data_IF_232686253650
#
_entry.id   IF_232686253650
#
_cell.length_a   1.000
_cell.length_b   1.000
_cell.length_c   1.000
_cell.angle_alpha   90.00
_cell.angle_beta   90.00
_cell.angle_gamma   90.00
#
_symmetry.space_group_name_H-M   'P 1'
#
loop_
_entity.id
_entity.type
_entity.pdbx_description
1 polymer ?
#
# COMPACT_ATOMS: atom_id res chain seq x y z
N UNK A 1 42.40 -27.07 -18.45
CA UNK A 1 43.17 -25.89 -18.16
C UNK A 1 42.61 -25.11 -16.88
N UNK A 2 43.31 -24.46 -15.71
CA UNK A 2 42.86 -24.25 -14.46
C UNK A 2 43.37 -22.81 -14.06
N UNK A 3 42.19 -21.72 -13.61
CA UNK A 3 42.57 -20.65 -12.74
C UNK A 3 43.21 -19.38 -13.74
N UNK A 4 43.30 -18.19 -13.40
CA UNK A 4 42.39 -17.80 -11.78
C UNK A 4 41.65 -16.59 -11.58
N UNK A 5 41.13 -16.17 -10.94
CA UNK A 5 41.35 -15.05 -9.52
C UNK A 5 40.54 -15.32 -8.46
N UNK A 6 41.28 -14.60 -6.96
CA UNK A 6 41.19 -14.94 -5.69
C UNK A 6 40.27 -13.89 -4.99
N UNK A 7 40.33 -13.93 -4.13
CA UNK A 7 40.18 -13.24 -2.53
C UNK A 7 38.93 -12.80 -2.19
N UNK A 8 38.96 -13.74 -0.86
CA UNK A 8 38.42 -13.66 0.32
C UNK A 8 36.61 -13.16 0.35
N UNK A 9 36.21 -13.78 1.71
CA UNK A 9 36.55 -14.83 2.40
C UNK A 9 35.27 -15.95 3.18
N UNK A 10 35.18 -17.04 3.68
CA UNK A 10 34.24 -17.90 4.11
C UNK A 10 33.50 -17.04 4.97
N UNK A 11 32.31 -17.09 4.63
CA UNK A 11 31.14 -16.10 5.21
C UNK A 11 31.56 -16.32 6.88
N UNK A 12 31.28 -16.04 7.85
CA UNK A 12 31.09 -16.33 9.52
C UNK A 12 29.93 -17.00 9.50
N UNK A 13 29.76 -18.30 10.12
CA UNK A 13 28.43 -18.95 10.54
C UNK A 13 27.67 -18.05 11.20
N UNK A 14 26.38 -18.27 11.13
CA UNK A 14 25.17 -17.10 11.40
C UNK A 14 24.94 -17.40 12.91
N UNK A 15 25.68 -16.18 13.53
CA UNK A 15 25.58 -16.38 14.91
C UNK A 15 24.45 -16.34 15.47
N UNK A 16 23.64 -16.96 16.63
CA UNK A 16 22.66 -17.21 17.11
C UNK A 16 21.72 -16.08 17.67
N UNK A 17 21.91 -14.84 17.52
CA UNK A 17 21.32 -13.29 17.78
C UNK A 17 19.89 -12.97 16.69
N UNK A 18 20.19 -13.97 15.46
CA UNK A 18 18.07 -13.31 15.06
C UNK A 18 16.95 -14.48 14.69
N UNK A 19 16.04 -13.89 15.25
CA UNK A 19 15.11 -14.76 15.11
C UNK A 19 14.43 -15.11 14.04
N UNK A 20 14.04 -16.87 13.67
CA UNK A 20 13.75 -17.18 12.81
C UNK A 20 13.22 -16.68 11.48
N UNK A 21 12.38 -15.76 11.65
CA UNK A 21 11.15 -14.87 10.92
C UNK A 21 12.09 -13.89 10.03
N UNK A 22 13.56 -13.58 10.02
CA UNK A 22 14.53 -12.72 9.53
C UNK A 22 15.69 -13.37 8.50
N UNK A 23 15.40 -14.64 9.02
CA UNK A 23 16.53 -15.49 8.09
C UNK A 23 16.49 -15.62 6.66
N UNK A 24 15.65 -15.52 6.02
CA UNK A 24 14.83 -15.56 4.58
C UNK A 24 14.68 -14.22 3.89
N UNK A 25 15.87 -13.79 3.68
CA UNK A 25 15.99 -12.74 2.71
C UNK A 25 17.17 -12.40 2.06
N UNK A 26 17.73 -13.03 1.65
CA UNK A 26 19.44 -12.64 1.16
C UNK A 26 19.10 -12.42 -0.34
N UNK A 27 19.53 -11.08 -0.72
CA UNK A 27 19.28 -10.52 -1.94
C UNK A 27 20.07 -11.15 -2.88
N UNK A 28 19.41 -12.11 -3.85
CA UNK A 28 20.32 -11.82 -5.22
C UNK A 28 19.55 -12.96 -5.76
N UNK A 29 18.31 -13.99 -5.19
CA UNK A 29 18.14 -14.75 -6.44
C UNK A 29 17.03 -14.54 -7.45
N UNK A 30 17.15 -15.17 -8.58
CA UNK A 30 16.09 -14.67 -10.07
C UNK A 30 15.20 -15.15 -9.56
N UNK A 31 13.38 -14.43 -9.04
CA UNK A 31 12.77 -15.30 -8.51
C UNK A 31 11.64 -15.70 -9.46
N UNK A 32 11.79 -17.49 -10.15
CA UNK A 32 10.97 -17.18 -11.32
C UNK A 32 9.21 -17.18 -11.26
N UNK A 33 9.31 -16.83 -11.90
CA UNK A 33 7.06 -16.38 -11.96
C UNK A 33 6.49 -17.42 -11.67
N UNK A 34 6.34 -17.25 -10.21
CA UNK A 34 5.10 -17.85 -9.53
C UNK A 34 3.77 -18.06 -9.93
N UNK A 35 3.02 -18.73 -10.06
CA UNK A 35 1.88 -18.73 -10.63
C UNK A 35 1.33 -17.97 -9.34
N UNK A 36 -0.03 -17.06 -10.12
CA UNK A 36 -1.11 -16.31 -9.34
C UNK A 36 -1.89 -16.99 -8.41
N UNK A 37 -2.14 -16.33 -7.01
CA UNK A 37 -2.76 -16.80 -6.33
C UNK A 37 -3.82 -17.50 -6.07
N UNK A 38 -4.18 -18.56 -5.74
CA UNK A 38 -6.03 -19.15 -5.70
C UNK A 38 -6.51 -17.93 -6.11
N UNK A 39 -7.55 -18.44 -6.53
CA UNK A 39 -8.66 -17.49 -6.37
C UNK A 39 -9.45 -17.73 -5.51
N UNK A 40 -9.61 -16.81 -4.50
CA UNK A 40 -10.90 -16.22 -3.33
C UNK A 40 -12.08 -16.72 -3.58
N UNK A 41 -12.46 -17.82 -4.02
CA UNK A 41 -13.72 -18.79 -3.70
C UNK A 41 -14.83 -17.87 -3.47
N UNK A 42 -15.92 -16.60 -3.11
CA UNK A 42 -16.85 -16.26 -3.35
C UNK A 42 -18.25 -17.63 -3.06
N UNK A 43 -17.90 -17.88 -2.73
CA UNK A 43 -19.29 -18.86 -2.20
C UNK A 43 -20.19 -18.27 -2.65
N UNK A 44 -20.89 -18.84 -3.75
CA UNK A 44 -22.39 -18.18 -3.96
C UNK A 44 -22.86 -19.44 -4.17
N UNK A 45 -23.71 -19.53 -3.19
CA UNK A 45 -25.39 -21.19 -2.84
C UNK A 45 -26.07 -20.31 -3.82
N UNK A 46 -27.10 -21.16 -4.24
CA UNK A 46 -27.28 -22.08 -5.31
C UNK A 46 -28.31 -22.05 -6.37
N UNK A 47 -27.92 -21.28 -7.62
CA UNK A 47 -29.18 -21.45 -8.66
C UNK A 47 -28.01 -21.97 -9.62
N UNK A 48 -28.65 -22.78 -10.71
CA UNK A 48 -27.95 -23.06 -11.64
C UNK A 48 -27.95 -22.93 -12.73
N UNK A 49 -26.74 -22.23 -13.14
CA UNK A 49 -26.75 -22.20 -14.81
C UNK A 49 -25.37 -21.35 -15.13
N UNK A 50 -24.25 -22.20 -15.66
CA UNK A 50 -23.18 -21.85 -16.56
C UNK A 50 -22.52 -20.83 -16.01
N UNK A 51 -22.04 -20.54 -14.84
CA UNK A 51 -21.34 -19.44 -14.32
C UNK A 51 -19.92 -19.70 -15.17
N UNK A 52 -19.63 -18.98 -16.23
CA UNK A 52 -18.08 -18.99 -16.28
C UNK A 52 -17.77 -17.64 -15.62
N UNK A 53 -16.03 -17.37 -14.85
CA UNK A 53 -16.18 -16.52 -14.04
C UNK A 53 -16.49 -14.82 -14.86
N UNK A 54 -17.06 -13.95 -13.32
CA UNK A 54 -17.43 -12.96 -14.57
C UNK A 54 -16.73 -12.39 -15.51
N UNK A 55 -16.84 -11.85 -16.69
CA UNK A 55 -15.78 -11.08 -17.76
C UNK A 55 -14.75 -9.77 -16.76
N UNK A 56 -13.66 -9.38 -17.48
CA UNK A 56 -12.53 -8.89 -16.69
C UNK A 56 -13.62 -7.17 -16.40
N UNK A 57 -14.36 -6.68 -16.99
CA UNK A 57 -15.24 -5.59 -16.99
C UNK A 57 -16.08 -5.88 -15.77
N UNK A 58 -16.90 -6.60 -15.48
CA UNK A 58 -17.39 -6.67 -14.04
C UNK A 58 -16.60 -7.13 -12.83
N UNK A 59 -15.57 -7.78 -13.16
CA UNK A 59 -14.48 -7.53 -11.79
C UNK A 59 -13.90 -6.27 -11.70
N UNK A 60 -13.27 -5.74 -12.84
CA UNK A 60 -12.45 -4.18 -12.96
C UNK A 60 -13.63 -3.03 -12.29
N UNK A 61 -15.55 -3.37 -12.58
CA UNK A 61 -15.93 -2.54 -11.97
C UNK A 61 -16.00 -2.50 -10.31
N UNK A 62 -15.56 -3.47 -9.67
CA UNK A 62 -15.46 -3.67 -8.12
C UNK A 62 -14.03 -2.95 -7.81
N UNK A 63 -13.19 -3.20 -8.54
CA UNK A 63 -11.72 -2.75 -8.43
C UNK A 63 -11.36 -1.36 -8.25
N UNK A 64 -12.54 -0.91 -9.21
CA UNK A 64 -12.48 0.90 -9.50
C UNK A 64 -13.35 1.66 -8.40
N UNK A 65 -14.62 0.41 -7.86
CA UNK A 65 -15.15 1.15 -6.93
C UNK A 65 -14.64 0.77 -5.58
N UNK A 66 -14.05 -0.09 -5.34
CA UNK A 66 -12.65 0.18 -3.99
C UNK A 66 -11.87 0.52 -3.92
N UNK A 67 -10.97 1.41 -5.51
CA UNK A 67 -10.08 2.14 -5.29
C UNK A 67 -10.90 3.44 -4.74
N UNK A 68 -11.93 3.95 -5.52
CA UNK A 68 -12.25 5.03 -5.04
C UNK A 68 -12.83 5.38 -3.64
N UNK A 69 -13.17 4.28 -3.17
CA UNK A 69 -13.14 4.35 -1.96
C UNK A 69 -11.89 4.49 -1.05
N UNK A 70 -10.84 4.00 -1.29
CA UNK A 70 -9.87 4.01 -0.71
C UNK A 70 -9.16 5.48 -1.24
N UNK A 71 -9.50 6.21 -2.24
CA UNK A 71 -9.08 8.02 -2.70
C UNK A 71 -9.70 8.62 -1.72
N UNK A 72 -11.23 8.44 -1.49
CA UNK A 72 -12.13 9.06 -0.62
C UNK A 72 -11.32 9.08 0.93
N UNK A 73 -10.92 7.82 1.03
CA UNK A 73 -10.38 7.69 2.33
C UNK A 73 -8.97 8.63 2.85
N UNK A 74 -8.44 8.70 1.44
CA UNK A 74 -6.93 9.28 1.26
C UNK A 74 -7.42 11.00 1.54
N UNK A 75 -8.36 11.53 1.03
CA UNK A 75 -8.88 12.92 1.36
C UNK A 75 -9.54 13.30 2.80
N UNK A 76 -10.10 12.10 3.26
CA UNK A 76 -10.66 11.86 4.63
C UNK A 76 -9.13 12.40 5.56
N UNK A 77 -8.18 11.62 5.60
CA UNK A 77 -6.89 11.15 6.32
C UNK A 77 -6.30 12.91 6.20
N UNK A 78 -6.40 13.26 4.75
CA UNK A 78 -5.12 14.39 4.31
C UNK A 78 -6.46 15.63 5.46
N UNK A 79 -7.57 15.93 5.08
CA UNK A 79 -8.21 16.89 6.03
C UNK A 79 -8.31 16.49 7.51
N UNK A 80 -8.00 15.15 8.06
CA UNK A 80 -7.53 15.20 9.49
C UNK A 80 -6.35 15.45 9.82
N UNK A 81 -5.45 15.62 8.94
CA UNK A 81 -4.08 16.23 9.37
C UNK A 81 -4.40 17.62 9.16
N UNK A 82 -4.86 18.18 7.67
CA UNK A 82 -5.40 19.73 8.41
C UNK A 82 -5.70 20.34 9.35
N UNK A 83 -6.85 19.32 9.74
CA UNK A 83 -7.68 20.20 11.13
C UNK A 83 -6.63 19.57 12.62
N UNK A 84 -5.69 19.42 12.06
CA UNK A 84 -4.58 19.20 13.51
C UNK A 84 -4.70 20.64 13.89
N UNK A 85 -5.25 20.61 15.63
CA UNK A 85 -4.42 21.98 16.00
C UNK A 85 -3.29 22.06 17.00
N UNK A 86 -2.99 23.25 16.29
CA UNK A 86 -1.74 23.85 16.83
C UNK A 86 -1.80 24.64 18.26
N UNK A 87 -1.48 24.43 19.32
CA UNK A 87 -1.76 25.08 20.36
C UNK A 87 -0.54 26.47 20.28
N UNK A 88 0.09 26.76 18.98
CA UNK A 88 1.33 27.77 19.08
C UNK A 88 0.47 29.15 18.98
N UNK A 89 0.13 30.41 19.49
CA UNK A 89 -0.56 31.40 19.06
C UNK A 89 -2.07 31.50 19.98
N UNK A 90 -2.37 30.21 20.58
CA UNK A 90 -3.47 30.40 21.82
C UNK A 90 -2.93 31.21 22.73
N UNK A 91 -3.73 32.95 22.43
CA UNK A 91 -3.63 33.80 23.50
C UNK A 91 -3.55 33.12 24.59
N UNK A 92 -2.07 33.20 25.16
CA UNK A 92 -1.16 33.14 26.92
C UNK A 92 -2.20 34.20 27.27
N UNK A 93 -2.91 34.93 26.89
CA UNK A 93 -3.10 35.78 28.00
C UNK A 93 -3.82 34.85 29.19
N UNK A 94 -4.44 34.11 29.36
CA UNK A 94 -5.64 33.12 30.05
C UNK A 94 -4.58 32.63 31.23
N UNK A 95 -3.14 32.11 30.20
CA UNK A 95 -2.30 31.57 30.97
C UNK A 95 -1.02 32.55 32.07
N UNK A 96 -1.71 33.53 31.78
CA UNK A 96 -0.92 34.63 32.90
C UNK A 96 -0.79 34.41 34.33
N UNK A 97 -0.32 33.27 34.44
CA UNK A 97 0.03 33.20 36.00
C UNK A 97 0.92 31.61 35.54
N UNK A 98 0.27 30.46 34.76
CA UNK A 98 0.89 29.44 34.67
C UNK A 98 2.59 29.27 34.24
N UNK A 99 3.01 28.43 35.54
CA UNK A 99 4.47 28.17 35.46
C UNK A 99 5.10 28.11 33.81
N UNK A 100 6.23 28.50 33.90
CA UNK A 100 7.33 27.91 32.55
C UNK A 100 6.99 26.61 32.41
N UNK A 101 6.72 25.84 33.33
CA UNK A 101 6.35 24.20 32.61
C UNK A 101 5.42 24.03 32.11
N UNK A 102 4.26 24.81 32.09
CA UNK A 102 3.03 25.00 31.52
C UNK A 102 3.55 25.28 29.42
N UNK A 103 4.34 26.08 29.67
CA UNK A 103 5.19 26.05 27.75
C UNK A 103 5.77 24.77 27.71
N UNK A 104 6.51 23.95 28.20
CA UNK A 104 7.20 22.48 27.80
C UNK A 104 6.25 21.85 27.66
N UNK A 105 4.84 21.79 28.45
CA UNK A 105 3.71 21.33 27.54
C UNK A 105 3.30 21.55 26.25
N UNK A 106 2.92 22.89 26.46
CA UNK A 106 2.54 23.08 24.77
C UNK A 106 3.43 22.98 24.01
N UNK A 107 4.68 22.95 24.10
CA UNK A 107 6.11 22.38 23.15
C UNK A 107 5.73 21.08 22.92
N UNK A 108 5.15 20.41 23.88
CA UNK A 108 5.37 18.72 23.65
C UNK A 108 3.67 18.69 22.71
N UNK A 109 2.90 18.94 23.00
CA UNK A 109 1.16 18.77 22.45
C UNK A 109 1.57 19.60 20.88
N UNK A 110 2.47 20.57 20.41
CA UNK A 110 2.66 20.62 19.33
C UNK A 110 3.75 19.64 18.45
N UNK A 111 4.61 19.45 19.15
CA UNK A 111 5.43 17.96 18.58
C UNK A 111 4.23 16.87 18.20
N UNK A 112 3.73 16.72 19.14
CA UNK A 112 2.54 15.65 19.24
C UNK A 112 1.63 15.87 17.73
N UNK A 113 1.27 17.05 17.69
CA UNK A 113 0.44 17.61 16.78
C UNK A 113 1.74 17.28 15.47
N UNK A 114 2.52 17.95 15.01
CA UNK A 114 3.12 18.22 14.09
C UNK A 114 3.15 16.41 13.58
N UNK A 115 3.94 15.32 14.61
CA UNK A 115 3.44 14.23 14.23
C UNK A 115 2.91 13.41 13.65
N UNK A 116 1.49 13.67 14.07
CA UNK A 116 0.45 13.51 13.54
C UNK A 116 -0.34 13.75 12.37
N UNK A 117 -0.01 15.17 11.93
CA UNK A 117 0.01 15.78 10.81
C UNK A 117 0.57 14.88 9.49
N UNK A 118 1.98 14.95 10.10
CA UNK A 118 2.77 14.34 8.99
C UNK A 118 2.74 12.77 8.83
N UNK A 119 2.31 12.27 9.77
CA UNK A 119 1.61 10.64 9.90
C UNK A 119 0.43 10.61 8.60
N UNK A 120 -0.52 11.23 9.03
CA UNK A 120 -1.73 11.98 8.32
C UNK A 120 -1.91 11.76 6.97
N UNK A 121 -0.37 12.54 6.61
CA UNK A 121 0.07 13.10 5.41
C UNK A 121 0.85 11.89 4.72
N UNK A 122 1.46 10.89 5.34
CA UNK A 122 1.97 9.65 5.02
C UNK A 122 1.22 9.32 4.53
N UNK A 123 0.02 8.96 5.10
CA UNK A 123 -1.22 7.62 5.28
C UNK A 123 -1.71 8.29 4.16
N UNK A 124 -2.62 9.81 3.90
CA UNK A 124 -3.24 9.85 2.62
C UNK A 124 -2.41 9.81 1.30
N UNK A 125 -1.26 10.26 1.24
CA UNK A 125 0.24 9.94 0.24
C UNK A 125 -0.05 8.02 -0.51
N UNK A 126 -0.24 7.39 0.77
CA UNK A 126 -0.03 5.90 0.72
C UNK A 126 -1.51 5.65 -0.05
N UNK A 127 -2.57 5.67 0.55
CA UNK A 127 -3.55 5.52 -0.16
C UNK A 127 -4.25 5.91 -0.95
N UNK A 128 -4.02 7.18 -1.66
CA UNK A 128 -3.82 7.74 -2.91
C UNK A 128 -3.11 6.73 -4.12
N UNK A 129 -2.29 6.76 -3.89
CA UNK A 129 -1.03 6.36 -4.76
C UNK A 129 -1.25 4.61 -4.52
N UNK A 130 -1.86 3.64 -4.16
CA UNK A 130 -2.67 2.49 -3.92
C UNK A 130 -4.06 2.45 -5.00
N UNK A 131 -4.68 3.59 -4.84
CA UNK A 131 -5.97 3.82 -5.28
C UNK A 131 -5.54 4.06 -6.66
N UNK A 132 -4.84 4.77 -6.99
CA UNK A 132 -4.62 4.86 -8.55
C UNK A 132 -3.82 3.57 -9.11
N UNK A 133 -3.20 2.80 -8.24
CA UNK A 133 -2.26 1.64 -8.90
C UNK A 133 -3.48 0.52 -9.19
N UNK A 134 -4.83 0.54 -8.10
CA UNK A 134 -5.87 -0.52 -8.09
C UNK A 134 -6.54 0.07 -9.61
N UNK A 135 -7.01 1.43 -10.28
CA UNK A 135 -7.57 1.81 -11.20
C UNK A 135 -6.26 1.42 -12.75
N UNK A 136 -5.60 1.48 -12.81
CA UNK A 136 -4.34 1.16 -13.44
C UNK A 136 -4.56 -0.05 -13.48
N UNK A 137 -4.61 -0.94 -13.08
CA UNK A 137 -4.42 -2.78 -12.95
C UNK A 137 -5.63 -3.24 -13.39
N UNK A 138 -7.52 -2.50 -13.39
CA UNK A 138 -8.13 -2.83 -13.58
C UNK A 138 -7.99 -2.44 -14.63
N UNK A 139 -7.69 -1.42 -15.61
CA UNK A 139 -7.99 -0.78 -16.53
C UNK A 139 -7.06 -1.60 -17.93
N UNK A 140 -5.85 -2.62 -17.63
CA UNK A 140 -5.10 -3.38 -17.84
C UNK A 140 -5.53 -4.52 -18.02
N UNK A 141 -6.25 -5.33 -17.34
CA UNK A 141 -6.75 -6.03 -17.32
C UNK A 141 -8.34 -6.14 -18.04
N UNK A 142 -8.67 -5.04 -18.20
CA UNK A 142 -10.17 -4.64 -19.49
C UNK A 142 -8.82 -4.62 -20.93
N UNK A 143 -8.30 -4.16 -20.43
CA UNK A 143 -7.48 -3.91 -22.42
C UNK A 143 -6.86 -5.12 -22.95
N UNK A 144 -6.49 -6.06 -21.86
CA UNK A 144 -5.99 -7.09 -22.14
C UNK A 144 -7.13 -8.18 -22.39
N UNK A 145 -8.65 -8.57 -22.23
CA UNK A 145 -9.74 -9.35 -22.88
C UNK A 145 -9.74 -8.44 -23.59
N UNK A 146 -10.20 -7.18 -24.25
CA UNK A 146 -10.28 -6.12 -25.52
C UNK A 146 -9.64 -7.11 -26.04
N UNK A 147 -8.48 -6.63 -26.01
CA UNK A 147 -6.86 -7.39 -27.14
C UNK A 147 -7.43 -8.87 -27.21
N UNK A 148 -7.50 -9.36 -26.73
CA UNK A 148 -7.73 -10.78 -27.03
C UNK A 148 -9.01 -11.37 -27.49
N UNK A 149 -10.00 -10.68 -27.56
CA UNK A 149 -11.41 -10.73 -28.42
C UNK A 149 -11.04 -10.82 -29.81
N UNK A 150 -10.30 -9.36 -29.68
CA UNK A 150 -10.30 -9.02 -30.63
C UNK A 150 -9.23 -9.97 -32.16
N UNK A 151 -8.06 -10.48 -31.31
CA UNK A 151 -7.36 -11.00 -31.81
C UNK A 151 -8.22 -12.81 -32.52
N UNK A 152 -8.75 -13.21 -31.58
CA UNK A 152 -9.92 -14.37 -31.97
C UNK A 152 -10.85 -14.05 -32.71
N UNK A 153 -11.32 -12.82 -33.43
CA UNK A 153 -12.07 -12.32 -34.50
C UNK A 153 -11.13 -12.43 -35.35
N UNK A 154 -9.95 -12.23 -35.51
CA UNK A 154 -8.74 -11.95 -36.97
C UNK A 154 -8.26 -13.32 -37.03
N UNK A 155 -8.11 -14.05 -36.71
CA UNK A 155 -7.75 -15.26 -37.00
C UNK A 155 -9.18 -16.35 -37.60
N UNK A 156 -10.58 -16.05 -37.51
CA UNK A 156 -11.54 -16.51 -37.75
C UNK A 156 -11.85 -16.33 -38.98
N UNK A 157 -11.14 -15.11 -39.71
CA UNK A 157 -11.45 -14.45 -41.20
C UNK A 157 -10.28 -15.93 -41.49
#
# INVERSE_FOLDING_TARGET
MVSPCPHTPPCPPPGPCLPDSLRGRQAGAPQAPKPAAIPVTYSADPGGGSSGPPGYEVAAGFIRKFAGTVGGSADGVRRLGDATPRFQGWNLAPLAGIPIVGLTFVHRFNSVSDTWSSAAGILGDALHKDGETLVRAADNYVAAEQAGKAAIQNTRI
#
